data_IF_456233884954
#
_entry.id   IF_456233884954
#
_cell.length_a   1.000
_cell.length_b   1.000
_cell.length_c   1.000
_cell.angle_alpha   90.00
_cell.angle_beta   90.00
_cell.angle_gamma   90.00
#
_symmetry.space_group_name_H-M   'P 1'
#
loop_
_entity.id
_entity.type
_entity.pdbx_description
1 polymer ?
#
# COMPACT_ATOMS: atom_id res chain seq x y z
N UNK A 1 -12.23 14.98 4.15
CA UNK A 1 -10.96 15.22 3.11
C UNK A 1 -11.89 16.68 2.43
N UNK A 2 -11.38 17.94 1.80
CA UNK A 2 -12.26 18.55 1.03
C UNK A 2 -12.73 19.24 1.85
N UNK A 3 -14.21 19.97 1.51
CA UNK A 3 -15.04 20.52 2.46
C UNK A 3 -15.59 20.34 3.23
N UNK A 4 -15.73 18.86 3.81
CA UNK A 4 -16.51 18.20 4.13
C UNK A 4 -15.82 17.06 5.15
N UNK A 5 -14.81 17.47 5.90
CA UNK A 5 -14.28 16.80 6.56
C UNK A 5 -14.79 15.79 7.88
N UNK A 6 -15.87 15.84 8.04
CA UNK A 6 -16.96 14.93 9.25
C UNK A 6 -17.30 14.01 8.79
N UNK A 7 -17.55 13.91 7.02
CA UNK A 7 -17.84 12.86 6.59
C UNK A 7 -16.93 12.31 6.45
N UNK A 8 -16.89 10.80 6.55
CA UNK A 8 -15.44 10.04 6.18
C UNK A 8 -15.60 9.27 5.83
N UNK A 9 -17.35 8.61 4.97
CA UNK A 9 -17.33 7.18 4.05
C UNK A 9 -18.84 7.98 3.35
N UNK A 10 -19.08 7.07 2.42
CA UNK A 10 -20.32 7.28 1.57
C UNK A 10 -21.27 6.70 1.93
N UNK A 11 -21.83 5.75 3.34
CA UNK A 11 -22.71 5.30 3.70
C UNK A 11 -24.08 6.68 4.09
N UNK A 12 -25.25 6.11 3.77
CA UNK A 12 -26.01 7.52 4.13
C UNK A 12 -26.75 7.07 5.35
N UNK A 13 -27.38 7.65 6.34
CA UNK A 13 -28.53 7.34 7.05
C UNK A 13 -29.28 6.37 6.82
N UNK A 14 -29.37 5.41 7.72
CA UNK A 14 -29.88 4.27 7.82
C UNK A 14 -29.32 3.39 7.09
N UNK A 15 -28.11 3.22 6.20
CA UNK A 15 -27.71 2.19 5.95
C UNK A 15 -26.46 0.99 6.92
N UNK A 16 -26.35 0.08 6.71
CA UNK A 16 -25.58 -1.06 6.97
C UNK A 16 -24.69 -1.73 6.11
N UNK A 17 -23.15 -2.14 6.35
CA UNK A 17 -22.12 -2.99 5.55
C UNK A 17 -22.94 -4.07 6.23
N UNK A 18 -23.22 -4.84 4.81
CA UNK A 18 -23.45 -6.73 5.61
C UNK A 18 -22.56 -7.11 4.87
N UNK A 19 -21.92 -6.74 3.75
CA UNK A 19 -21.03 -7.49 3.48
C UNK A 19 -19.70 -6.96 2.57
N UNK A 20 -18.65 -7.67 2.58
CA UNK A 20 -17.64 -7.55 2.03
C UNK A 20 -17.09 -8.66 0.81
N UNK A 21 -17.13 -8.71 -0.37
CA UNK A 21 -17.02 -9.37 -1.38
C UNK A 21 -15.64 -9.35 -2.13
N UNK A 22 -14.44 -9.87 -1.32
CA UNK A 22 -13.48 -10.85 -2.40
C UNK A 22 -13.10 -11.34 -3.12
N UNK A 23 -13.44 -11.57 -4.15
CA UNK A 23 -13.49 -12.97 -5.47
C UNK A 23 -11.84 -13.37 -5.11
N UNK A 24 -12.03 -14.50 -5.60
CA UNK A 24 -10.50 -15.21 -5.86
C UNK A 24 -10.28 -14.64 -7.56
N UNK A 25 -8.83 -14.49 -7.34
CA UNK A 25 -7.95 -13.30 -8.11
C UNK A 25 -6.57 -13.76 -8.38
N UNK A 26 -5.68 -13.56 -9.43
CA UNK A 26 -4.84 -13.82 -9.51
C UNK A 26 -3.73 -12.97 -8.62
N UNK A 27 -4.16 -12.41 -8.08
CA UNK A 27 -3.73 -11.32 -6.97
C UNK A 27 -3.21 -12.00 -5.71
N UNK A 28 -3.93 -12.53 -5.09
CA UNK A 28 -4.46 -13.15 -3.85
C UNK A 28 -3.22 -13.86 -3.21
N UNK A 29 -2.61 -15.32 -5.10
CA UNK A 29 -1.53 -15.86 -4.91
C UNK A 29 -0.27 -14.94 -4.15
N UNK A 30 -0.33 -13.10 -4.59
CA UNK A 30 0.88 -13.01 -4.59
C UNK A 30 0.67 -11.61 -4.18
N UNK A 31 -0.15 -11.51 -2.42
CA UNK A 31 -0.30 -10.47 -1.52
C UNK A 31 0.23 -10.64 -0.58
N UNK A 32 1.04 -9.25 0.32
CA UNK A 32 1.47 -9.38 1.77
C UNK A 32 1.10 -8.05 2.25
N UNK A 33 0.81 -7.71 3.47
CA UNK A 33 0.98 -7.03 4.20
C UNK A 33 1.93 -6.64 5.82
N UNK A 34 2.81 -6.01 4.84
CA UNK A 34 3.24 -4.98 6.00
C UNK A 34 3.14 -4.41 6.97
N UNK A 35 3.32 -4.18 7.86
CA UNK A 35 3.24 -3.18 9.60
C UNK A 35 3.50 -2.84 10.32
N UNK A 36 4.43 -1.40 10.13
CA UNK A 36 5.58 -0.94 11.08
C UNK A 36 5.15 -0.11 12.66
N UNK A 37 5.62 -0.59 13.73
CA UNK A 37 5.25 -0.31 14.59
C UNK A 37 6.42 -0.44 15.65
N UNK A 38 6.34 0.32 16.58
CA UNK A 38 7.27 0.43 17.90
C UNK A 38 7.46 -0.57 18.56
N UNK A 39 5.99 -1.32 19.23
CA UNK A 39 5.99 -2.18 19.78
C UNK A 39 5.58 -3.72 18.81
N UNK A 40 6.40 -4.62 19.36
CA UNK A 40 6.04 -6.30 18.26
C UNK A 40 4.84 -6.37 18.68
N UNK A 41 3.83 -5.91 19.19
CA UNK A 41 2.22 -6.39 19.18
C UNK A 41 1.30 -5.76 19.74
N UNK A 42 -0.09 -5.49 19.64
CA UNK A 42 -1.10 -4.92 20.18
C UNK A 42 -1.23 -3.31 19.95
N UNK A 43 -0.74 -2.57 18.78
CA UNK A 43 -0.43 -1.51 18.49
C UNK A 43 -0.57 -1.13 17.06
N UNK A 44 -1.15 0.36 16.29
CA UNK A 44 -1.36 0.81 15.48
C UNK A 44 -0.37 0.60 14.38
N UNK A 45 -0.40 1.04 13.41
CA UNK A 45 0.54 1.22 12.21
C UNK A 45 1.37 2.43 12.50
N UNK A 46 2.48 2.84 12.50
CA UNK A 46 2.91 4.22 12.24
C UNK A 46 2.86 3.96 11.03
N UNK A 47 3.59 3.17 10.35
CA UNK A 47 3.34 2.89 8.45
C UNK A 47 2.97 1.68 8.30
N UNK A 48 1.69 1.60 7.17
CA UNK A 48 1.31 -0.19 6.59
C UNK A 48 1.82 0.24 5.36
N UNK A 49 1.80 -1.41 4.53
CA UNK A 49 1.65 -1.02 3.15
C UNK A 49 1.05 -2.47 2.79
N UNK A 50 0.31 -2.59 1.70
CA UNK A 50 -0.30 -3.82 1.20
C UNK A 50 0.23 -4.05 -0.45
N UNK A 51 0.15 -4.74 -0.90
CA UNK A 51 0.85 -5.25 -2.27
C UNK A 51 -0.13 -6.50 -2.84
N UNK A 52 -0.79 -6.65 -3.75
CA UNK A 52 -0.92 -7.78 -4.31
C UNK A 52 -0.43 -7.73 -5.95
N UNK A 53 0.33 -8.68 -6.49
CA UNK A 53 0.93 -8.48 -7.97
C UNK A 53 0.24 -9.55 -8.28
N UNK A 54 0.08 -9.44 -9.74
CA UNK A 54 -0.22 -10.44 -10.58
C UNK A 54 1.25 -10.57 -11.57
N UNK A 55 1.95 -11.39 -11.89
CA UNK A 55 2.81 -11.81 -12.48
C UNK A 55 2.65 -13.08 -13.73
N UNK A 56 2.67 -12.93 -14.66
CA UNK A 56 2.59 -13.44 -16.15
C UNK A 56 3.96 -13.25 -16.79
N UNK A 57 4.92 -14.61 -17.45
CA UNK A 57 5.62 -14.43 -18.25
C UNK A 57 6.61 -13.87 -17.54
N UNK A 58 6.93 -13.66 -16.36
CA UNK A 58 7.98 -13.48 -15.66
C UNK A 58 8.10 -11.85 -15.48
N UNK A 59 7.00 -11.04 -15.93
CA UNK A 59 7.12 -10.05 -15.58
C UNK A 59 5.70 -9.44 -14.69
N UNK A 60 5.55 -8.11 -14.45
CA UNK A 60 4.15 -7.92 -13.27
C UNK A 60 3.51 -7.55 -14.54
N UNK A 61 2.03 -8.28 -14.84
CA UNK A 61 0.80 -7.91 -15.30
C UNK A 61 -0.21 -6.41 -14.63
N UNK A 62 -0.44 -6.73 -13.61
CA UNK A 62 -0.99 -5.90 -12.99
C UNK A 62 -0.42 -5.76 -11.37
N UNK A 63 -0.36 -4.65 -10.87
CA UNK A 63 -0.24 -4.65 -9.23
C UNK A 63 -1.30 -3.68 -8.28
N UNK A 64 -1.50 -4.13 -7.31
CA UNK A 64 -2.04 -3.00 -6.61
C UNK A 64 -1.43 -2.87 -5.17
N UNK A 65 -1.16 -1.22 -4.68
CA UNK A 65 -0.17 -0.91 -4.00
C UNK A 65 -0.75 0.13 -2.99
N UNK A 66 -1.26 -0.20 -2.07
CA UNK A 66 -1.81 0.74 -0.71
C UNK A 66 -0.91 1.20 0.47
N UNK A 67 -1.04 2.01 0.92
CA UNK A 67 -0.49 2.29 2.51
C UNK A 67 -1.69 3.19 3.39
N UNK A 68 -0.94 2.88 4.94
CA UNK A 68 -1.57 2.90 5.81
C UNK A 68 -1.02 3.74 6.94
N UNK A 69 -1.30 4.52 7.96
CA UNK A 69 -1.04 5.30 9.21
C UNK A 69 -0.59 6.49 8.59
N UNK A 70 -0.47 6.60 6.85
CA UNK A 70 0.42 8.10 6.66
C UNK A 70 -0.90 8.87 5.54
N UNK A 71 -2.06 8.93 5.71
CA UNK A 71 -3.29 9.45 5.32
C UNK A 71 -4.25 9.55 6.34
N UNK A 72 -5.41 10.82 5.71
CA UNK A 72 -6.27 10.85 6.61
C UNK A 72 -7.64 9.41 6.08
N UNK A 73 -7.39 8.45 5.44
CA UNK A 73 -7.63 7.37 4.86
C UNK A 73 -6.56 6.36 3.67
N UNK A 74 -7.15 5.12 3.39
CA UNK A 74 -6.04 4.19 2.97
C UNK A 74 -5.56 4.68 1.90
N UNK A 75 -4.01 4.97 1.54
CA UNK A 75 -4.16 5.50 0.61
C UNK A 75 -3.31 4.34 -1.05
N UNK A 76 -4.06 4.51 -1.81
CA UNK A 76 -3.23 3.82 -2.76
C UNK A 76 -2.00 4.50 -3.76
N UNK A 77 -1.30 3.81 -4.11
CA UNK A 77 -0.48 4.29 -4.44
C UNK A 77 -0.11 4.19 -6.11
N UNK A 78 -1.11 4.66 -7.00
CA UNK A 78 -0.44 4.23 -8.38
C UNK A 78 0.52 4.50 -9.38
N UNK A 79 1.29 5.53 -8.78
CA UNK A 79 2.37 5.72 -9.42
C UNK A 79 3.34 4.31 -8.93
N UNK A 80 3.39 3.93 -8.00
CA UNK A 80 4.22 2.88 -7.69
C UNK A 80 3.74 1.63 -8.10
N UNK A 81 2.60 1.91 -8.52
CA UNK A 81 1.72 0.25 -9.34
C UNK A 81 2.01 0.54 -10.83
N UNK A 82 2.25 1.76 -11.64
CA UNK A 82 2.77 2.15 -12.96
C UNK A 82 4.20 1.63 -13.06
N UNK A 83 5.19 2.03 -12.21
CA UNK A 83 6.57 1.41 -12.34
C UNK A 83 6.64 -0.13 -11.79
N UNK A 84 5.82 -0.57 -12.18
CA UNK A 84 6.07 -1.95 -11.68
C UNK A 84 5.51 -3.06 -13.19
N UNK A 85 4.70 -2.77 -13.78
CA UNK A 85 3.93 -3.18 -14.82
C UNK A 85 4.40 -3.16 -16.35
N UNK A 86 4.34 -4.06 -16.63
CA UNK A 86 5.31 -4.38 -17.57
C UNK A 86 7.02 -5.14 -17.27
N UNK A 87 7.05 -4.83 -15.82
CA UNK A 87 8.85 -5.04 -15.97
C UNK A 87 8.87 -6.14 -14.56
N UNK A 88 9.77 -7.10 -14.99
CA UNK A 88 10.49 -8.30 -14.15
C UNK A 88 10.49 -7.38 -12.77
N UNK A 89 10.01 -8.17 -12.07
CA UNK A 89 10.20 -7.52 -10.19
C UNK A 89 11.43 -8.36 -9.46
N UNK A 90 11.93 -7.49 -9.34
CA UNK A 90 13.42 -8.04 -8.94
C UNK A 90 13.45 -6.42 -7.53
N UNK A 91 15.10 -6.60 -7.19
CA UNK A 91 15.17 -6.26 -5.83
C UNK A 91 15.32 -4.31 -6.27
N UNK A 92 15.70 -4.07 -7.01
CA UNK A 92 16.44 -2.42 -8.10
C UNK A 92 14.87 -2.37 -8.78
N UNK A 93 13.84 -3.28 -8.78
CA UNK A 93 12.70 -2.78 -9.88
C UNK A 93 11.81 -2.20 -8.37
N UNK A 94 12.10 -3.16 -6.91
CA UNK A 94 11.13 -2.89 -6.02
C UNK A 94 11.72 -1.29 -5.50
N UNK A 95 12.57 -1.05 -5.60
CA UNK A 95 13.59 -0.11 -4.56
C UNK A 95 12.94 1.14 -5.58
N UNK A 96 13.10 1.17 -6.91
CA UNK A 96 12.93 2.09 -7.66
C UNK A 96 11.09 2.25 -7.97
N UNK A 97 10.46 1.80 -7.90
CA UNK A 97 8.75 1.80 -7.19
C UNK A 97 8.47 2.35 -6.05
N UNK A 98 9.04 1.94 -5.10
CA UNK A 98 9.60 2.34 -3.40
C UNK A 98 9.32 4.10 -3.66
N UNK A 99 10.47 4.57 -4.18
CA UNK A 99 10.56 5.77 -4.41
C UNK A 99 9.37 6.82 -4.95
N UNK A 100 8.52 6.08 -5.27
CA UNK A 100 7.26 6.86 -5.77
C UNK A 100 6.68 7.03 -4.41
N UNK A 101 6.29 6.64 -3.54
CA UNK A 101 5.72 6.07 -2.62
C UNK A 101 5.77 7.63 -1.64
N UNK A 102 7.05 8.16 -1.38
CA UNK A 102 7.63 9.50 -0.69
C UNK A 102 7.11 10.55 -1.09
N UNK A 103 6.67 10.25 -2.34
CA UNK A 103 6.13 12.18 -3.38
C UNK A 103 4.75 12.25 -3.00
N UNK A 104 4.30 11.29 -2.45
CA UNK A 104 2.28 11.36 -1.87
C UNK A 104 2.79 11.92 -0.89
N UNK A 105 3.43 12.36 0.25
CA UNK A 105 3.42 12.58 1.56
C UNK A 105 4.03 14.23 1.68
N UNK A 106 2.43 14.73 1.82
CA UNK A 106 2.95 16.40 2.40
C UNK A 106 2.82 16.62 4.23
N UNK A 107 4.79 16.70 4.16
CA UNK A 107 5.43 16.15 5.65
C UNK A 107 4.73 16.95 6.02
N UNK A 108 3.86 17.16 7.32
CA UNK A 108 4.16 18.04 8.45
C UNK A 108 5.02 17.93 9.72
N UNK A 109 5.18 19.36 10.13
CA UNK A 109 6.35 19.17 10.91
C UNK A 109 6.33 17.71 12.17
N UNK A 110 7.54 16.91 12.30
CA UNK A 110 7.31 15.88 13.15
C UNK A 110 6.75 14.43 12.50
N UNK A 111 6.29 14.74 11.08
CA UNK A 111 5.96 13.48 10.60
C UNK A 111 6.76 13.03 9.01
N UNK A 112 8.12 13.61 9.09
CA UNK A 112 9.35 13.21 8.01
C UNK A 112 9.61 11.95 8.25
N UNK A 113 9.50 11.45 9.31
CA UNK A 113 9.88 10.16 9.62
C UNK A 113 8.58 9.14 8.69
N UNK A 114 7.75 9.02 8.50
CA UNK A 114 6.42 8.47 7.49
C UNK A 114 6.76 8.45 6.18
N UNK A 115 7.85 9.59 6.19
CA UNK A 115 7.86 9.29 4.56
C UNK A 115 9.22 8.90 4.04
N UNK A 116 10.01 8.05 4.78
CA UNK A 116 11.17 7.40 5.53
C UNK A 116 10.39 5.83 5.59
N UNK A 117 9.68 5.81 6.27
CA UNK A 117 8.95 3.77 6.98
C UNK A 117 8.14 3.76 5.82
N UNK A 118 7.84 4.69 4.92
CA UNK A 118 6.77 4.18 3.27
C UNK A 118 7.49 3.71 2.42
N UNK A 119 8.43 4.58 2.02
CA UNK A 119 9.01 4.00 0.73
C UNK A 119 9.81 2.28 1.59
N UNK A 120 9.94 2.21 2.66
CA UNK A 120 10.70 0.90 3.25
C UNK A 120 9.54 -0.08 3.66
N UNK A 121 8.22 0.33 3.38
CA UNK A 121 7.36 -0.76 3.95
C UNK A 121 6.97 -1.01 2.86
N UNK A 122 6.67 -0.24 1.57
CA UNK A 122 6.32 -0.37 0.00
C UNK A 122 7.74 -1.46 -0.88
N UNK A 123 8.57 -1.21 -0.27
CA UNK A 123 10.05 -1.92 -0.64
C UNK A 123 9.56 -3.07 -0.32
N UNK A 124 9.53 -3.36 1.10
CA UNK A 124 9.98 -4.60 1.62
C UNK A 124 8.19 -5.31 1.29
N UNK A 125 7.54 -4.50 1.33
CA UNK A 125 5.86 -5.93 0.63
C UNK A 125 5.82 -5.88 -0.66
N UNK A 126 6.50 -5.43 -1.35
CA UNK A 126 7.04 -5.78 -3.06
C UNK A 126 8.01 -6.53 -2.96
N UNK A 127 8.57 -6.96 -2.09
CA UNK A 127 10.03 -8.10 -2.25
C UNK A 127 9.48 -8.98 -1.44
N UNK A 128 8.33 -9.11 -0.49
CA UNK A 128 7.79 -10.11 -0.03
C UNK A 128 6.62 -10.35 -0.65
N UNK A 129 5.77 -9.97 -1.43
CA UNK A 129 4.47 -10.23 -2.31
C UNK A 129 5.32 -10.56 -3.66
N UNK A 130 6.40 -10.79 -3.87
CA UNK A 130 7.18 -10.78 -4.93
C UNK A 130 7.95 -12.38 -5.03
N UNK A 131 7.42 -12.93 -3.99
CA UNK A 131 8.70 -14.56 -3.43
C UNK A 131 9.98 -14.01 -3.27
N UNK A 132 10.55 -12.53 -3.30
CA UNK A 132 12.06 -12.63 -3.10
C UNK A 132 12.74 -12.56 -1.42
N UNK A 133 11.77 -12.28 -0.47
CA UNK A 133 11.97 -12.05 0.96
C UNK A 133 11.06 -12.54 1.73
#
# INVERSE_FOLDING_TARGET
>A
PGDAPHVETTLRAGEIITAIHLPASAHARNSHYVKVRDRASFEWALVSAAAAIEVADGAVRTARVAAGGVATKPWRLPEVERRLVGRRLDEAAALTAAEAAAHSADSRPGLAFKAILLRRAVERVLLTAGGLA
#
